data_IF_393993198679
#
_entry.id   IF_393993198679
#
_cell.length_a   1.000
_cell.length_b   1.000
_cell.length_c   1.000
_cell.angle_alpha   90.00
_cell.angle_beta   90.00
_cell.angle_gamma   90.00
#
_symmetry.space_group_name_H-M   'P 1'
#
loop_
_entity.id
_entity.type
_entity.pdbx_description
1 polymer ?
#
# COMPACT_ATOMS: atom_id res chain seq x y z
N UNK A 1 -41.85 33.37 30.47
CA UNK A 1 -41.62 32.40 31.04
C UNK A 1 -41.00 31.63 30.83
N UNK A 2 -39.44 31.12 29.71
CA UNK A 2 -38.13 30.60 30.44
C UNK A 2 -38.20 29.75 29.52
N UNK A 3 -36.92 29.92 28.78
CA UNK A 3 -36.38 28.41 28.32
C UNK A 3 -35.50 27.52 29.25
N UNK A 4 -35.36 26.76 28.64
CA UNK A 4 -34.39 25.82 29.40
C UNK A 4 -33.45 25.07 28.12
N UNK A 5 -32.20 25.24 27.84
CA UNK A 5 -31.78 24.56 26.91
C UNK A 5 -31.13 22.84 27.18
N UNK A 6 -30.81 22.08 25.86
CA UNK A 6 -30.31 21.26 25.71
C UNK A 6 -29.22 21.46 25.34
N UNK A 7 -28.05 21.40 27.07
CA UNK A 7 -26.39 21.23 26.58
C UNK A 7 -26.31 20.05 27.68
N UNK A 8 -26.50 18.70 26.82
CA UNK A 8 -25.52 17.73 27.42
C UNK A 8 -25.20 17.14 26.57
N UNK A 9 -25.03 17.09 25.10
CA UNK A 9 -24.45 16.43 23.78
C UNK A 9 -23.44 16.59 23.61
N UNK A 10 -22.97 17.93 23.59
CA UNK A 10 -21.68 18.49 22.70
C UNK A 10 -20.42 18.97 24.05
N UNK A 11 -20.81 18.57 24.97
CA UNK A 11 -19.84 18.44 26.22
C UNK A 11 -19.41 16.72 26.18
N UNK A 12 -19.63 15.87 25.76
CA UNK A 12 -19.61 14.86 25.87
C UNK A 12 -18.87 14.33 25.20
N UNK A 13 -19.06 14.76 23.65
CA UNK A 13 -18.23 14.59 22.54
C UNK A 13 -17.08 15.28 22.38
N UNK A 14 -16.77 16.43 23.12
CA UNK A 14 -15.50 17.48 23.35
C UNK A 14 -14.93 16.69 24.46
N UNK A 15 -15.46 16.10 25.18
CA UNK A 15 -14.72 15.29 26.65
C UNK A 15 -13.96 14.70 25.99
N UNK A 16 -14.68 12.98 24.86
CA UNK A 16 -14.51 12.01 24.19
C UNK A 16 -13.23 12.14 23.40
N UNK A 17 -13.43 13.62 22.51
CA UNK A 17 -12.16 14.17 21.44
C UNK A 17 -11.14 14.20 22.67
N UNK A 18 -11.23 15.17 23.47
CA UNK A 18 -10.28 15.37 24.50
C UNK A 18 -9.31 14.32 25.39
N UNK A 19 -9.78 13.20 25.75
CA UNK A 19 -9.67 11.66 26.03
C UNK A 19 -8.73 11.35 24.66
N UNK A 20 -9.44 11.12 23.63
CA UNK A 20 -8.42 10.82 22.37
C UNK A 20 -6.96 11.62 22.36
N UNK A 21 -7.03 12.24 22.40
CA UNK A 21 -6.21 13.57 21.86
C UNK A 21 -4.78 13.70 23.48
N UNK A 22 -5.45 13.10 24.61
CA UNK A 22 -4.64 12.76 25.72
C UNK A 22 -4.37 11.68 25.94
N UNK A 23 -4.94 10.44 25.43
CA UNK A 23 -4.67 8.86 24.81
C UNK A 23 -3.16 8.87 23.69
N UNK A 24 -3.76 9.66 22.34
CA UNK A 24 -2.41 9.84 21.72
C UNK A 24 -1.42 10.66 22.17
N UNK A 25 -1.56 11.43 22.65
CA UNK A 25 -0.46 12.13 23.77
C UNK A 25 0.60 11.32 24.26
N UNK A 26 -0.33 10.47 25.19
CA UNK A 26 0.29 9.56 26.32
C UNK A 26 0.90 8.61 25.75
N UNK A 27 -0.01 7.79 24.26
CA UNK A 27 0.94 7.26 23.31
C UNK A 27 2.42 7.39 22.53
N UNK A 28 2.01 8.74 22.86
CA UNK A 28 3.52 9.60 22.04
C UNK A 28 4.81 9.48 23.38
N UNK A 29 4.37 10.23 24.30
CA UNK A 29 4.82 10.10 25.35
C UNK A 29 5.80 8.83 26.09
N UNK A 30 4.90 7.77 25.97
CA UNK A 30 5.10 6.51 25.90
C UNK A 30 6.08 5.55 24.77
N UNK A 31 6.18 6.35 23.79
CA UNK A 31 6.93 5.86 22.75
C UNK A 31 8.08 6.66 22.48
N UNK A 32 8.39 7.95 23.76
CA UNK A 32 9.69 8.40 23.75
C UNK A 32 10.23 7.95 25.21
N UNK A 33 9.60 7.15 25.72
CA UNK A 33 9.94 7.07 27.02
C UNK A 33 11.30 5.15 26.69
N UNK A 34 10.89 4.76 25.69
CA UNK A 34 11.61 3.49 25.39
C UNK A 34 12.75 3.54 25.11
N UNK A 35 13.62 5.00 24.86
CA UNK A 35 14.90 5.48 24.78
C UNK A 35 15.80 5.62 25.69
N UNK A 36 16.60 4.57 26.13
CA UNK A 36 17.91 4.41 26.96
C UNK A 36 17.74 3.53 28.14
N UNK A 37 17.95 2.11 28.07
CA UNK A 37 18.70 1.84 29.58
C UNK A 37 19.34 0.33 29.17
N UNK A 38 20.51 0.45 29.01
CA UNK A 38 21.74 -0.66 29.20
C UNK A 38 21.43 -1.89 27.93
N UNK A 39 22.31 -1.57 26.66
CA UNK A 39 22.81 -2.89 26.17
C UNK A 39 24.08 -3.30 26.73
N UNK A 40 23.14 -4.31 27.23
CA UNK A 40 24.48 -5.54 27.87
C UNK A 40 24.90 -6.28 26.41
N UNK A 41 26.45 -6.37 26.86
CA UNK A 41 27.09 -6.68 25.30
C UNK A 41 26.83 -8.35 24.95
N UNK A 42 25.79 -8.86 23.57
CA UNK A 42 25.92 -10.44 23.21
C UNK A 42 26.98 -10.43 22.35
N UNK A 43 27.67 -11.30 22.71
CA UNK A 43 28.72 -11.90 21.46
C UNK A 43 28.33 -12.20 20.21
N UNK A 44 29.81 -11.49 19.27
CA UNK A 44 29.31 -11.15 18.15
C UNK A 44 29.11 -12.23 16.77
N UNK A 45 28.01 -12.61 16.47
CA UNK A 45 27.79 -13.48 15.19
C UNK A 45 28.48 -13.28 14.06
N UNK A 46 29.27 -14.43 13.60
CA UNK A 46 30.03 -14.52 12.34
C UNK A 46 28.89 -13.62 11.11
N UNK A 47 29.48 -13.14 10.32
CA UNK A 47 29.41 -12.00 9.37
C UNK A 47 29.36 -13.30 8.09
N UNK A 48 28.23 -13.23 7.59
CA UNK A 48 28.10 -13.90 5.81
C UNK A 48 28.58 -12.94 4.91
N UNK A 49 29.69 -13.57 4.25
CA UNK A 49 30.18 -12.56 3.19
C UNK A 49 29.01 -11.63 2.18
N UNK A 50 29.37 -10.43 1.63
CA UNK A 50 28.68 -9.73 1.00
C UNK A 50 28.14 -10.52 -0.27
N UNK A 51 27.00 -9.92 -0.59
CA UNK A 51 26.74 -9.99 -1.71
C UNK A 51 27.05 -9.29 -2.82
N UNK A 52 27.50 -9.80 -3.95
CA UNK A 52 28.29 -8.50 -5.00
C UNK A 52 27.19 -7.37 -5.46
N UNK A 53 27.61 -6.28 -5.97
CA UNK A 53 27.06 -4.70 -6.54
C UNK A 53 26.09 -4.82 -6.81
N UNK A 54 25.90 -5.86 -8.00
CA UNK A 54 24.81 -6.14 -8.83
C UNK A 54 23.34 -6.36 -8.18
N UNK A 55 23.58 -7.23 -7.22
CA UNK A 55 22.65 -8.02 -6.65
C UNK A 55 21.51 -7.11 -5.63
N UNK A 56 21.55 -5.37 -5.91
CA UNK A 56 21.15 -4.58 -4.87
C UNK A 56 20.95 -3.30 -5.78
N UNK A 57 20.20 -3.99 -7.30
CA UNK A 57 19.43 -2.73 -7.69
C UNK A 57 18.88 -2.18 -7.65
N UNK A 58 17.66 -3.25 -6.64
CA UNK A 58 16.29 -3.24 -6.41
C UNK A 58 15.89 -2.32 -4.86
N UNK A 59 17.09 -1.83 -4.53
CA UNK A 59 17.10 -0.63 -3.18
C UNK A 59 16.74 0.63 -4.09
N UNK A 60 15.89 1.54 -3.22
CA UNK A 60 15.76 3.23 -3.47
C UNK A 60 16.73 3.70 -3.52
N UNK A 61 17.12 4.71 -4.20
CA UNK A 61 18.27 5.37 -4.45
C UNK A 61 17.50 6.82 -5.27
N UNK A 62 19.05 7.73 -4.94
CA UNK A 62 18.07 9.51 -5.12
C UNK A 62 18.84 10.46 -4.57
N UNK A 63 18.02 11.96 -5.50
CA UNK A 63 19.14 12.63 -4.86
C UNK A 63 17.61 13.88 -3.89
N UNK A 64 18.26 14.09 -3.01
CA UNK A 64 17.24 14.67 -2.08
C UNK A 64 18.05 16.31 -2.27
N UNK A 65 17.14 17.44 -2.42
CA UNK A 65 17.39 18.39 -2.51
C UNK A 65 16.63 19.29 -1.01
N UNK A 66 17.59 19.91 -0.61
CA UNK A 66 16.98 21.02 0.59
C UNK A 66 16.58 22.37 0.25
N UNK A 67 15.96 22.81 1.29
CA UNK A 67 15.41 24.27 1.36
C UNK A 67 16.20 25.09 1.38
N UNK A 68 17.79 24.92 1.50
CA UNK A 68 18.94 25.83 1.88
C UNK A 68 19.86 25.51 0.65
N UNK A 69 19.20 24.57 -0.32
CA UNK A 69 20.33 24.52 -1.66
C UNK A 69 21.02 23.32 -1.57
N UNK A 70 21.10 22.10 -0.23
CA UNK A 70 22.62 21.76 -0.27
C UNK A 70 21.30 20.29 -0.58
N UNK A 71 22.69 19.52 -1.24
CA UNK A 71 22.03 18.15 -2.30
C UNK A 71 22.75 17.19 -1.75
N UNK A 72 21.91 15.92 -1.20
CA UNK A 72 22.56 14.55 -1.03
C UNK A 72 21.76 13.08 -1.97
N UNK A 73 22.82 12.58 -2.37
CA UNK A 73 22.38 11.67 -3.16
C UNK A 73 23.03 10.41 -2.89
N UNK A 74 22.18 9.14 -2.87
CA UNK A 74 22.22 8.10 -2.46
C UNK A 74 21.65 6.75 -2.18
N UNK A 75 21.59 6.08 -1.55
CA UNK A 75 20.50 4.96 -1.24
C UNK A 75 19.50 5.51 0.17
N UNK A 76 18.11 5.85 -0.04
CA UNK A 76 16.91 5.91 0.57
C UNK A 76 16.40 4.83 1.42
N UNK A 77 16.04 5.41 2.57
CA UNK A 77 15.13 4.99 3.45
C UNK A 77 13.66 5.77 3.59
N UNK A 78 12.49 5.17 3.65
CA UNK A 78 11.23 5.90 4.05
C UNK A 78 10.36 5.39 5.48
N UNK A 79 9.60 6.14 5.50
CA UNK A 79 8.86 5.76 7.12
C UNK A 79 9.16 5.17 8.47
N UNK A 80 10.55 5.61 8.54
CA UNK A 80 11.09 5.18 10.01
C UNK A 80 11.39 3.92 10.27
N UNK A 81 11.85 3.41 9.00
CA UNK A 81 12.68 1.90 8.37
C UNK A 81 11.86 0.59 7.79
N UNK A 82 10.50 1.26 7.52
CA UNK A 82 10.00 0.52 6.21
C UNK A 82 10.26 0.13 4.92
N UNK A 83 10.61 1.45 4.34
CA UNK A 83 10.30 1.30 2.42
C UNK A 83 11.94 1.47 2.47
N UNK A 84 12.48 0.30 1.74
CA UNK A 84 13.53 0.88 0.95
C UNK A 84 14.18 -0.40 -0.52
N UNK A 85 12.77 -0.03 -0.87
CA UNK A 85 12.81 -0.76 -2.36
C UNK A 85 11.96 -0.21 -3.23
N UNK A 86 12.15 -0.01 -4.48
CA UNK A 86 11.33 0.55 -5.76
C UNK A 86 10.05 -0.46 -5.71
N UNK A 87 9.82 -1.74 -5.48
CA UNK A 87 8.69 -2.58 -5.40
C UNK A 87 7.47 -1.82 -4.11
N UNK A 88 8.23 -1.25 -3.14
CA UNK A 88 7.91 -0.64 -2.24
C UNK A 88 6.65 0.24 -2.45
N UNK A 89 5.52 1.06 -1.94
CA UNK A 89 4.50 2.05 -2.44
C UNK A 89 4.55 2.95 -1.10
N UNK A 90 4.60 4.27 -2.34
CA UNK A 90 4.08 5.63 -1.75
C UNK A 90 2.87 5.60 -1.15
N UNK A 91 2.39 5.99 -0.01
CA UNK A 91 1.00 6.38 0.46
C UNK A 91 0.97 7.65 0.59
N UNK A 92 -0.62 8.29 0.26
CA UNK A 92 -1.14 9.58 1.13
C UNK A 92 -2.63 9.59 0.94
N UNK A 93 -2.78 11.00 0.86
CA UNK A 93 -4.13 11.09 0.33
C UNK A 93 -3.97 12.48 -0.52
N UNK A 94 -4.76 11.97 -1.61
CA UNK A 94 -5.29 13.51 -2.71
C UNK A 94 -5.86 14.61 -2.03
N UNK A 95 -5.19 15.60 -2.50
CA UNK A 95 -5.64 17.03 -1.48
C UNK A 95 -7.67 17.50 -1.98
N UNK A 96 -7.28 16.97 -3.27
CA UNK A 96 -8.75 17.03 -4.31
C UNK A 96 -8.58 15.65 -5.62
N UNK A 97 -9.91 15.80 -5.77
CA UNK A 97 -10.12 14.84 -6.83
C UNK A 97 -10.02 15.65 -8.22
N UNK A 98 -9.62 15.28 -8.96
CA UNK A 98 -9.22 15.98 -10.49
C UNK A 98 -10.17 15.41 -11.38
N UNK A 99 -11.11 14.39 -11.11
CA UNK A 99 -12.06 13.96 -11.83
C UNK A 99 -13.08 14.32 -11.32
N UNK A 100 -13.44 15.52 -10.26
CA UNK A 100 -14.95 15.58 -9.72
C UNK A 100 -15.92 16.57 -11.16
N UNK A 101 -14.99 17.26 -11.44
CA UNK A 101 -15.65 18.08 -12.51
C UNK A 101 -16.05 17.62 -13.92
N UNK A 102 -15.75 16.19 -13.89
CA UNK A 102 -16.32 15.75 -15.07
C UNK A 102 -17.77 14.66 -14.68
N UNK A 103 -17.84 14.79 -13.01
CA UNK A 103 -19.28 14.20 -12.97
C UNK A 103 -20.14 14.81 -13.40
N UNK A 104 -21.54 14.95 -13.53
CA UNK A 104 -23.00 15.64 -13.58
C UNK A 104 -22.98 15.51 -12.03
N UNK A 105 -23.49 17.06 -11.74
CA UNK A 105 -23.60 17.44 -10.44
C UNK A 105 -25.15 16.98 -9.68
N UNK A 106 -25.87 16.37 -10.26
CA UNK A 106 -26.77 15.78 -10.50
C UNK A 106 -26.65 13.87 -9.75
N UNK A 107 -25.52 13.56 -10.05
CA UNK A 107 -24.86 12.21 -9.78
C UNK A 107 -23.74 12.78 -8.50
N UNK A 108 -23.41 13.68 -7.84
CA UNK A 108 -22.84 13.45 -6.98
C UNK A 108 -23.62 13.75 -6.03
N UNK A 109 -24.96 13.59 -5.56
CA UNK A 109 -25.83 12.93 -4.65
C UNK A 109 -26.56 11.56 -5.12
N UNK A 110 -26.17 10.87 -3.73
CA UNK A 110 -27.04 9.70 -3.76
C UNK A 110 -28.24 9.91 -2.89
N UNK A 111 -29.79 9.58 -3.34
CA UNK A 111 -30.48 9.24 -2.56
C UNK A 111 -31.13 7.57 -2.53
N UNK A 112 -30.51 7.55 -0.72
CA UNK A 112 -30.89 6.04 -0.95
C UNK A 112 -31.73 5.87 -0.10
N UNK A 113 -32.91 4.94 -0.42
CA UNK A 113 -34.28 5.05 0.33
C UNK A 113 -33.74 4.59 2.32
N UNK A 114 -34.48 5.12 2.91
CA UNK A 114 -34.60 4.56 4.79
C UNK A 114 -35.29 3.48 4.35
N UNK A 115 -35.10 2.14 4.75
CA UNK A 115 -36.03 1.50 5.47
C UNK A 115 -35.91 0.77 6.56
N UNK A 116 -37.13 0.29 7.03
CA UNK A 116 -37.52 0.03 8.62
C UNK A 116 -38.52 -1.13 8.31
N UNK A 117 -38.32 -2.49 8.57
CA UNK A 117 -39.25 -3.71 8.72
C UNK A 117 -39.48 -3.71 6.81
N UNK A 118 -38.79 -3.50 6.23
CA UNK A 118 -39.49 -3.60 4.59
C UNK A 118 -40.13 -2.28 4.23
N UNK A 119 -40.32 -1.08 5.11
CA UNK A 119 -41.33 -0.41 4.46
C UNK A 119 -40.24 0.70 4.12
N UNK A 120 -40.33 1.06 2.88
CA UNK A 120 -39.50 3.10 2.76
C UNK A 120 -40.05 3.78 3.48
N UNK A 121 -39.36 4.41 4.28
CA UNK A 121 -40.13 5.37 5.27
C UNK A 121 -39.24 6.98 4.63
N UNK A 122 -38.32 7.25 4.30
CA UNK A 122 -37.49 8.24 3.49
C UNK A 122 -36.51 7.64 3.06
N UNK A 123 -35.98 8.77 2.02
CA UNK A 123 -34.87 8.93 1.40
C UNK A 123 -33.59 9.70 1.93
N UNK A 124 -32.73 9.02 1.89
CA UNK A 124 -31.26 10.18 2.89
C UNK A 124 -30.51 10.47 1.55
N UNK A 125 -30.23 11.68 1.69
CA UNK A 125 -29.14 12.45 0.50
C UNK A 125 -28.03 12.15 1.03
N UNK A 126 -27.27 11.86 0.40
CA UNK A 126 -25.75 11.62 0.49
C UNK A 126 -24.84 12.26 -0.30
N UNK A 127 -23.60 13.58 -0.63
CA UNK A 127 -23.03 13.33 -1.24
C UNK A 127 -21.79 12.55 -1.62
N UNK A 128 -21.63 12.14 -2.27
CA UNK A 128 -20.60 11.59 -2.80
C UNK A 128 -19.12 11.64 -2.36
N UNK A 129 -17.90 10.57 -1.46
CA UNK A 129 -17.11 10.71 -1.23
C UNK A 129 -16.28 10.91 -2.60
N UNK A 130 -15.82 12.21 -2.29
CA UNK A 130 -14.49 11.78 -3.37
C UNK A 130 -13.15 12.32 -3.01
N UNK A 131 -13.10 12.03 -1.34
CA UNK A 131 -11.59 11.80 -1.02
C UNK A 131 -11.28 10.48 -1.38
N UNK A 132 -10.12 10.58 -1.94
CA UNK A 132 -8.91 9.27 -2.42
C UNK A 132 -7.96 9.26 -1.62
N UNK A 133 -7.63 7.65 -1.38
CA UNK A 133 -5.72 7.61 -1.19
C UNK A 133 -5.15 7.91 -1.98
N UNK A 134 -3.90 8.29 -2.49
CA UNK A 134 -2.74 7.68 -3.56
C UNK A 134 -1.81 6.60 -2.85
N UNK A 135 -1.83 5.32 -3.57
CA UNK A 135 -0.96 4.74 -3.45
C UNK A 135 -0.18 4.44 -4.89
N UNK A 136 1.67 4.62 -5.32
CA UNK A 136 1.92 4.24 -5.68
C UNK A 136 3.20 3.54 -6.06
N UNK A 137 3.88 2.63 -6.51
CA UNK A 137 5.15 2.05 -6.10
C UNK A 137 6.57 2.76 -6.56
N UNK A 138 6.98 2.71 -5.71
CA UNK A 138 8.11 4.45 -5.83
C UNK A 138 8.82 4.10 -7.11
N UNK A 139 9.02 2.76 -7.53
CA UNK A 139 9.32 2.73 -9.32
C UNK A 139 8.61 3.11 -10.35
N UNK A 140 7.28 3.68 -9.44
CA UNK A 140 6.81 4.16 -10.59
C UNK A 140 6.79 5.73 -10.67
N UNK A 141 7.60 6.16 -9.23
CA UNK A 141 7.52 8.02 -9.49
C UNK A 141 9.12 8.32 -9.40
N UNK A 142 8.91 9.57 -10.43
CA UNK A 142 9.66 10.16 -10.73
C UNK A 142 10.36 11.66 -9.99
N UNK A 143 9.58 12.04 -9.11
CA UNK A 143 10.06 13.05 -8.37
C UNK A 143 9.06 13.36 -7.19
N UNK A 144 9.23 13.94 -6.17
CA UNK A 144 8.39 14.34 -4.86
C UNK A 144 8.98 15.78 -4.30
N UNK A 145 8.14 16.56 -4.89
CA UNK A 145 8.12 18.29 -4.43
C UNK A 145 7.25 18.37 -3.45
N UNK A 146 7.62 18.80 -1.97
CA UNK A 146 6.90 19.59 -0.97
C UNK A 146 6.60 21.14 -0.94
N UNK A 147 5.54 21.26 -1.06
CA UNK A 147 5.21 22.95 -1.22
C UNK A 147 4.11 23.42 -0.21
N UNK A 148 4.30 23.97 0.86
CA UNK A 148 3.71 24.49 2.23
C UNK A 148 3.19 23.35 2.99
N UNK A 149 1.22 23.29 2.11
CA UNK A 149 0.22 22.34 2.76
C UNK A 149 0.29 20.92 1.73
N UNK A 150 0.59 21.15 0.86
CA UNK A 150 1.17 20.58 -0.33
C UNK A 150 2.14 19.74 -1.04
N UNK A 151 2.29 18.30 -1.25
CA UNK A 151 2.75 17.51 -1.89
C UNK A 151 3.19 17.05 -3.35
N UNK A 152 3.55 17.71 -3.79
CA UNK A 152 3.47 16.81 -5.51
C UNK A 152 4.63 15.92 -5.84
N UNK A 153 3.39 14.71 -6.15
CA UNK A 153 4.00 13.29 -6.83
C UNK A 153 3.94 13.11 -8.13
N UNK A 154 5.16 13.05 -8.83
CA UNK A 154 5.14 13.28 -10.75
C UNK A 154 5.65 11.48 -10.68
N UNK A 155 4.82 10.98 -11.41
CA UNK A 155 5.25 9.43 -11.45
C UNK A 155 5.86 9.59 -13.07
N UNK A 156 6.43 8.39 -13.57
CA UNK A 156 7.25 8.30 -14.92
C UNK A 156 6.35 8.59 -15.83
N UNK A 157 5.44 8.43 -16.28
CA UNK A 157 4.18 9.04 -16.98
C UNK A 157 4.51 10.38 -17.17
N UNK A 158 4.44 11.23 -16.50
CA UNK A 158 4.82 12.87 -16.51
C UNK A 158 3.39 13.19 -15.33
N UNK A 159 2.33 12.61 -15.33
CA UNK A 159 1.45 12.46 -14.25
C UNK A 159 1.25 12.94 -13.04
N UNK A 160 0.72 13.90 -12.38
CA UNK A 160 1.24 15.10 -11.04
C UNK A 160 -0.01 14.85 -9.98
N UNK A 161 0.54 14.29 -9.45
CA UNK A 161 -1.20 13.92 -8.17
C UNK A 161 -0.56 15.16 -6.82
N UNK A 162 -1.19 16.21 -6.57
CA UNK A 162 -1.33 16.95 -5.24
C UNK A 162 -1.84 16.32 -3.87
N UNK A 163 -1.27 16.01 -2.75
CA UNK A 163 -1.42 15.24 -1.66
C UNK A 163 -1.57 15.95 -0.95
N UNK A 164 -2.04 15.84 -0.33
CA UNK A 164 -2.10 16.29 1.83
C UNK A 164 -1.06 16.22 2.23
N UNK A 165 -0.09 16.81 2.24
CA UNK A 165 1.65 16.66 2.60
C UNK A 165 1.36 15.76 4.11
N UNK A 166 0.23 16.17 4.89
CA UNK A 166 0.08 15.88 6.64
C UNK A 166 -0.65 14.68 6.60
N UNK A 167 -1.25 14.47 5.43
CA UNK A 167 -1.58 12.87 5.33
C UNK A 167 -0.97 12.10 4.41
N UNK A 168 0.60 12.71 3.61
CA UNK A 168 1.03 11.68 3.56
C UNK A 168 2.28 10.97 4.28
N UNK A 169 1.74 9.89 5.11
CA UNK A 169 2.31 9.09 6.26
C UNK A 169 3.87 8.69 5.83
N UNK A 170 4.85 7.85 4.69
CA UNK A 170 5.25 7.97 4.30
C UNK A 170 6.26 8.45 4.32
N UNK A 171 6.19 10.18 3.81
CA UNK A 171 6.94 11.48 3.71
C UNK A 171 7.00 11.85 5.25
N UNK A 172 5.73 11.85 6.35
CA UNK A 172 6.00 12.55 7.42
C UNK A 172 6.99 12.08 8.31
N UNK A 173 7.69 10.73 8.21
CA UNK A 173 8.50 10.25 9.02
C UNK A 173 9.84 10.89 8.18
N UNK A 174 10.30 11.44 7.62
CA UNK A 174 11.31 12.05 6.64
C UNK A 174 12.19 10.88 6.02
N UNK A 175 13.43 11.30 5.76
CA UNK A 175 14.08 10.52 4.47
C UNK A 175 15.72 10.05 4.93
N UNK A 176 15.53 9.13 5.37
CA UNK A 176 17.66 8.85 5.73
C UNK A 176 18.20 8.92 4.24
N UNK A 177 19.52 8.79 3.97
CA UNK A 177 20.21 8.85 3.06
C UNK A 177 21.47 8.24 3.41
N UNK A 178 22.06 7.70 2.73
CA UNK A 178 23.36 7.01 2.63
C UNK A 178 23.84 7.77 1.43
N UNK A 179 24.45 8.66 1.93
CA UNK A 179 25.45 9.28 0.81
C UNK A 179 27.34 9.23 0.98
N UNK A 180 27.44 8.96 -0.36
CA UNK A 180 28.91 8.69 -0.13
C UNK A 180 29.90 9.52 0.30
N UNK A 181 29.60 10.73 0.48
CA UNK A 181 30.67 12.07 1.05
C UNK A 181 30.30 12.16 2.09
N UNK A 182 29.09 12.09 2.49
CA UNK A 182 28.56 12.78 4.13
C UNK A 182 28.16 11.51 4.67
N UNK A 183 28.23 10.29 4.38
CA UNK A 183 27.75 9.52 5.10
C UNK A 183 26.28 9.20 4.97
N UNK A 184 25.53 8.58 6.53
CA UNK A 184 23.91 8.84 6.90
C UNK A 184 23.53 9.94 7.34
N UNK A 185 22.60 10.36 6.13
CA UNK A 185 22.00 11.88 6.63
C UNK A 185 20.80 11.55 6.89
N UNK A 186 20.21 11.72 8.17
CA UNK A 186 18.77 11.73 8.02
C UNK A 186 17.91 13.26 7.80
N UNK A 187 17.16 12.95 7.14
CA UNK A 187 16.21 14.47 7.01
C UNK A 187 14.84 14.51 7.02
N UNK A 188 14.38 15.13 7.98
CA UNK A 188 13.31 16.15 8.68
C UNK A 188 12.42 16.38 7.23
N UNK A 189 10.98 15.80 7.30
CA UNK A 189 10.35 16.38 5.41
C UNK A 189 10.55 17.76 5.98
N UNK A 190 10.24 18.68 6.55
CA UNK A 190 10.59 19.97 6.72
C UNK A 190 11.62 20.79 5.75
N UNK A 191 12.89 19.97 5.85
CA UNK A 191 14.20 20.66 5.41
C UNK A 191 13.93 19.97 3.81
N UNK A 192 13.41 19.53 3.42
CA UNK A 192 13.19 18.63 2.20
C UNK A 192 12.43 19.78 1.30
N UNK A 193 12.94 19.77 -0.33
CA UNK A 193 12.24 21.14 -1.38
C UNK A 193 11.90 20.03 -2.28
N UNK A 194 12.87 18.43 -2.65
CA UNK A 194 12.56 18.39 -3.69
C UNK A 194 13.70 16.34 -3.16
N UNK A 195 12.46 15.16 -3.71
CA UNK A 195 13.44 14.50 -3.89
C UNK A 195 13.48 13.86 -5.56
N UNK A 196 14.16 13.31 -6.23
CA UNK A 196 14.11 12.89 -7.63
C UNK A 196 15.12 11.30 -7.29
N UNK A 197 14.17 10.54 -8.00
CA UNK A 197 14.11 8.83 -8.09
C UNK A 197 15.04 8.78 -9.24
N UNK A 198 16.34 7.97 -8.91
CA UNK A 198 17.13 7.37 -9.86
C UNK A 198 17.88 6.01 -10.06
N UNK A 199 18.27 5.73 -11.06
CA UNK A 199 18.36 4.26 -11.21
C UNK A 199 19.68 4.35 -9.72
N UNK A 200 19.81 3.21 -9.25
CA UNK A 200 20.37 2.44 -8.00
C UNK A 200 21.83 2.46 -8.38
N UNK A 201 22.83 3.10 -8.15
CA UNK A 201 23.92 3.07 -8.41
C UNK A 201 24.58 2.06 -7.68
N UNK A 202 25.89 1.10 -7.80
CA UNK A 202 26.30 0.04 -7.13
C UNK A 202 26.63 -0.09 -6.03
N UNK A 203 26.20 -0.56 -5.15
CA UNK A 203 26.10 -0.74 -3.64
C UNK A 203 26.83 -2.06 -3.10
N UNK A 204 27.81 -1.48 -2.07
CA UNK A 204 28.51 -2.65 -1.01
C UNK A 204 27.90 -2.70 -0.03
N UNK A 205 27.94 -3.99 0.65
CA UNK A 205 27.78 -4.51 2.08
C UNK A 205 26.16 -4.54 2.35
N UNK A 206 25.19 -4.30 0.99
CA UNK A 206 24.01 -4.12 1.72
C UNK A 206 23.27 -5.57 1.67
N UNK A 207 22.23 -5.71 3.18
CA UNK A 207 21.60 -7.31 3.08
C UNK A 207 20.61 -7.77 1.95
N UNK A 208 20.63 -8.92 1.89
CA UNK A 208 19.87 -9.52 0.93
C UNK A 208 17.99 -9.00 1.39
N UNK A 209 17.20 -8.83 0.48
CA UNK A 209 15.89 -8.69 0.49
C UNK A 209 15.32 -9.59 0.82
N UNK A 210 14.41 -9.85 2.10
CA UNK A 210 13.68 -11.05 2.02
C UNK A 210 13.09 -11.83 1.06
N UNK A 211 13.10 -13.03 0.43
CA UNK A 211 12.25 -13.79 -0.55
C UNK A 211 11.84 -14.92 0.16
N UNK A 212 10.68 -15.46 -0.43
CA UNK A 212 10.19 -16.74 0.02
C UNK A 212 8.37 -16.76 -0.43
N UNK A 213 8.16 -18.03 0.26
CA UNK A 213 7.04 -19.02 0.00
C UNK A 213 6.14 -18.55 0.96
N UNK A 214 4.85 -17.82 0.93
CA UNK A 214 3.91 -17.66 1.80
C UNK A 214 2.85 -18.83 1.79
N UNK A 215 2.35 -19.70 2.71
CA UNK A 215 1.23 -20.48 2.60
C UNK A 215 0.13 -19.78 2.93
N UNK A 216 -1.06 -19.84 2.77
CA UNK A 216 -2.40 -19.93 2.79
C UNK A 216 -3.42 -20.86 2.67
N UNK A 217 -4.69 -21.10 3.39
CA UNK A 217 -5.47 -22.27 3.30
C UNK A 217 -5.95 -22.40 1.59
N UNK A 218 -6.18 -21.03 1.41
CA UNK A 218 -6.34 -20.70 0.00
C UNK A 218 -5.65 -21.44 -1.50
N UNK A 219 -4.02 -20.45 -1.29
CA UNK A 219 -3.48 -20.32 -2.35
C UNK A 219 -1.33 -19.97 -1.55
N UNK A 220 -0.58 -20.50 -2.46
CA UNK A 220 0.98 -19.96 -2.14
C UNK A 220 0.85 -19.17 -2.74
N UNK A 221 1.37 -17.89 -1.98
CA UNK A 221 2.54 -16.98 -3.14
C UNK A 221 4.02 -16.76 -2.76
N UNK A 222 4.59 -16.69 -3.78
CA UNK A 222 5.81 -16.60 -3.61
C UNK A 222 6.52 -14.74 -4.70
N UNK A 223 7.71 -14.51 -3.86
CA UNK A 223 7.98 -13.27 -4.31
C UNK A 223 8.71 -12.72 -3.16
N UNK A 224 9.05 -11.45 -3.23
CA UNK A 224 10.09 -10.87 -2.20
C UNK A 224 8.99 -10.20 -0.89
N UNK A 225 9.36 -10.56 0.22
CA UNK A 225 8.09 -10.40 1.49
C UNK A 225 8.72 -9.11 2.48
N UNK A 226 7.73 -8.83 3.02
CA UNK A 226 8.11 -7.92 4.01
C UNK A 226 7.08 -8.37 5.19
N UNK A 227 7.68 -8.85 6.39
CA UNK A 227 7.25 -9.66 7.52
C UNK A 227 6.71 -8.50 8.47
N UNK A 228 5.41 -8.16 9.05
CA UNK A 228 4.47 -7.61 9.56
C UNK A 228 4.92 -6.01 9.22
N UNK A 229 4.80 -5.92 7.74
CA UNK A 229 4.66 -4.55 6.99
C UNK A 229 6.14 -3.75 7.64
N UNK A 230 6.85 -4.28 7.56
CA UNK A 230 7.93 -3.27 8.60
C UNK A 230 9.56 -3.82 8.03
N UNK A 231 9.90 -5.32 8.59
CA UNK A 231 10.96 -5.99 7.89
C UNK A 231 11.11 -6.86 6.66
N UNK A 232 11.98 -5.89 6.04
CA UNK A 232 12.14 -6.83 4.59
C UNK A 232 13.72 -6.79 4.20
N UNK A 233 14.41 -7.25 5.09
CA UNK A 233 15.90 -7.11 5.38
C UNK A 233 16.53 -8.68 5.96
N UNK A 234 17.77 -9.43 5.23
CA UNK A 234 17.87 -10.12 6.15
C UNK A 234 18.45 -9.46 7.44
N UNK A 235 19.18 -8.75 7.83
CA UNK A 235 19.58 -7.71 8.38
C UNK A 235 18.63 -7.18 9.95
N UNK A 236 17.10 -7.47 9.56
CA UNK A 236 16.44 -7.06 10.28
C UNK A 236 16.39 -8.06 11.13
N UNK A 237 15.21 -7.71 12.63
CA UNK A 237 15.35 -8.57 13.12
C UNK A 237 14.07 -9.06 13.89
N UNK A 238 14.07 -10.28 13.98
CA UNK A 238 12.68 -11.22 14.42
C UNK A 238 12.12 -10.82 16.34
N UNK A 239 11.72 -10.19 16.83
CA UNK A 239 11.71 -9.91 18.12
C UNK A 239 10.42 -10.86 18.88
N UNK A 240 10.97 -11.91 19.67
CA UNK A 240 9.60 -12.56 20.35
C UNK A 240 10.00 -12.86 22.10
N UNK A 241 8.97 -13.88 22.67
CA UNK A 241 9.35 -14.48 24.04
C UNK A 241 9.90 -15.71 23.95
N UNK A 242 10.88 -16.31 24.11
CA UNK A 242 10.76 -17.48 24.88
C UNK A 242 10.29 -17.98 26.44
N UNK A 243 10.50 -19.04 27.50
CA UNK A 243 10.75 -19.36 28.41
C UNK A 243 11.30 -18.77 28.75
N UNK A 244 12.57 -18.80 28.01
CA UNK A 244 13.88 -18.33 29.38
C UNK A 244 14.02 -16.24 28.91
N UNK A 245 13.08 -15.89 27.99
CA UNK A 245 13.01 -14.17 28.26
C UNK A 245 12.59 -13.82 27.01
N UNK A 246 12.76 -12.55 26.54
CA UNK A 246 13.65 -12.04 25.61
C UNK A 246 14.40 -13.08 24.38
N UNK A 247 13.79 -12.75 23.41
CA UNK A 247 14.45 -13.46 22.28
C UNK A 247 14.36 -12.95 20.84
N UNK A 248 15.78 -12.43 20.45
CA UNK A 248 15.76 -11.76 19.19
C UNK A 248 16.87 -12.68 18.09
N UNK A 249 16.01 -12.83 16.65
CA UNK A 249 16.92 -13.51 15.52
C UNK A 249 17.09 -12.58 14.36
N UNK A 250 18.06 -12.83 13.34
CA UNK A 250 18.12 -12.14 12.26
C UNK A 250 17.36 -13.20 11.38
N UNK A 251 16.67 -12.06 10.69
CA UNK A 251 15.99 -13.19 9.44
C UNK A 251 16.78 -13.81 8.47
N UNK A 252 17.96 -13.54 8.26
CA UNK A 252 19.21 -14.12 7.62
C UNK A 252 19.48 -15.79 8.00
N UNK A 253 18.91 -15.50 9.54
CA UNK A 253 19.13 -17.14 10.09
C UNK A 253 18.62 -18.16 10.07
N UNK A 254 17.21 -17.13 9.84
CA UNK A 254 16.01 -18.16 9.54
C UNK A 254 15.56 -18.64 8.58
N UNK A 255 15.32 -20.37 8.36
CA UNK A 255 14.80 -21.03 7.48
C UNK A 255 13.41 -20.91 7.12
N UNK A 256 12.45 -21.03 8.23
CA UNK A 256 10.67 -20.84 8.01
C UNK A 256 10.76 -19.91 9.11
N UNK A 257 9.56 -19.32 9.40
CA UNK A 257 8.55 -18.89 10.24
C UNK A 257 7.13 -19.85 10.30
N UNK A 258 6.47 -20.87 10.72
CA UNK A 258 5.49 -20.95 10.93
C UNK A 258 3.89 -20.97 11.82
N UNK A 259 2.81 -20.18 11.37
CA UNK A 259 1.94 -20.05 12.79
C UNK A 259 1.79 -21.52 13.36
N UNK A 260 2.12 -21.26 14.72
CA UNK A 260 1.82 -22.34 16.06
C UNK A 260 0.54 -22.26 16.69
N UNK A 261 0.14 -20.84 16.69
CA UNK A 261 -1.16 -20.52 17.44
C UNK A 261 -1.51 -19.26 16.80
N UNK A 262 -3.01 -18.33 17.15
CA UNK A 262 -3.04 -17.62 17.18
C UNK A 262 -2.24 -16.06 17.52
N UNK A 263 -0.97 -16.66 18.75
CA UNK A 263 -0.32 -15.67 19.77
C UNK A 263 0.98 -16.41 19.45
N UNK A 264 1.36 -17.21 18.56
CA UNK A 264 2.57 -17.72 18.58
C UNK A 264 3.04 -18.13 17.26
N UNK A 265 4.45 -18.06 17.03
CA UNK A 265 4.78 -18.62 15.99
C UNK A 265 5.94 -20.13 15.93
N UNK A 266 6.70 -20.83 15.25
CA UNK A 266 7.48 -21.82 15.41
C UNK A 266 8.27 -21.12 14.57
N UNK A 267 9.59 -20.57 14.85
CA UNK A 267 10.30 -20.61 14.13
C UNK A 267 11.68 -21.65 13.64
N UNK A 268 12.08 -21.69 12.46
CA UNK A 268 12.93 -22.85 12.42
C UNK A 268 14.26 -22.45 11.53
N UNK A 269 15.41 -22.49 12.37
CA UNK A 269 16.31 -21.96 11.58
C UNK A 269 17.38 -22.49 10.65
N UNK A 270 18.43 -22.31 10.15
CA UNK A 270 18.65 -22.71 8.94
C UNK A 270 19.83 -23.72 9.39
N UNK A 271 20.40 -23.62 10.46
CA UNK A 271 20.91 -24.67 11.18
C UNK A 271 20.11 -26.20 11.53
N UNK A 272 19.09 -26.23 12.32
CA UNK A 272 17.75 -27.06 12.34
C UNK A 272 17.18 -26.42 13.57
N UNK A 273 18.25 -25.43 14.13
CA UNK A 273 17.40 -25.19 15.68
C UNK A 273 16.12 -24.66 15.62
N UNK A 274 14.97 -24.99 17.04
CA UNK A 274 13.75 -24.69 16.48
C UNK A 274 13.45 -23.65 17.98
N UNK A 275 12.47 -22.75 17.67
CA UNK A 275 12.05 -22.14 19.26
C UNK A 275 10.67 -21.11 18.39
N UNK A 276 10.00 -21.41 19.45
CA UNK A 276 8.28 -20.82 19.40
C UNK A 276 8.27 -19.49 20.48
N UNK A 277 8.35 -18.84 19.39
CA UNK A 277 8.38 -17.32 19.71
C UNK A 277 6.70 -16.44 20.08
N UNK A 278 6.31 -15.58 20.82
CA UNK A 278 5.28 -15.29 21.32
C UNK A 278 5.39 -13.99 22.30
N UNK A 279 4.64 -13.46 22.44
CA UNK A 279 4.69 -12.40 23.07
C UNK A 279 4.70 -10.77 22.64
N UNK A 280 4.96 -11.00 21.49
CA UNK A 280 5.00 -9.57 20.91
C UNK A 280 4.27 -9.26 19.57
N UNK A 281 4.23 -8.22 18.75
CA UNK A 281 3.44 -7.99 17.87
C UNK A 281 3.72 -9.04 16.64
N UNK A 282 5.07 -9.29 16.31
CA UNK A 282 5.81 -9.54 15.54
C UNK A 282 5.31 -11.48 15.08
N UNK A 283 5.13 -11.85 15.94
CA UNK A 283 4.28 -13.30 16.35
C UNK A 283 3.34 -13.78 16.56
N UNK A 284 2.38 -12.67 16.89
CA UNK A 284 1.30 -12.60 17.41
C UNK A 284 -0.04 -11.90 16.85
N UNK A 285 -0.84 -12.08 18.17
CA UNK A 285 -2.31 -11.48 17.13
C UNK A 285 -2.40 -10.05 16.75
N UNK A 286 -1.03 -9.17 17.11
CA UNK A 286 -1.23 -7.95 16.53
C UNK A 286 0.12 -7.91 15.34
N UNK A 287 0.43 -8.69 14.67
CA UNK A 287 0.82 -8.87 13.75
C UNK A 287 -0.25 -8.29 12.27
N UNK A 288 0.70 -7.25 11.79
CA UNK A 288 0.22 -6.54 10.57
C UNK A 288 -0.53 -7.22 9.72
N UNK A 289 0.35 -8.58 9.16
CA UNK A 289 0.34 -9.24 8.02
C UNK A 289 1.77 -9.10 7.50
N UNK A 290 1.84 -10.47 6.31
CA UNK A 290 2.67 -10.09 5.40
C UNK A 290 2.32 -9.85 4.07
N UNK A 291 3.17 -8.79 3.99
CA UNK A 291 3.35 -8.57 1.97
C UNK A 291 4.25 -9.52 1.04
N UNK A 292 3.66 -9.78 0.15
CA UNK A 292 4.55 -10.88 -0.63
C UNK A 292 4.22 -9.85 -2.50
N UNK A 293 5.31 -9.37 -2.95
CA UNK A 293 5.38 -9.01 -4.02
C UNK A 293 5.43 -10.42 -5.52
N UNK A 294 4.40 -10.34 -5.36
CA UNK A 294 4.25 -11.79 -6.54
C UNK A 294 4.05 -11.03 -7.67
N UNK A 295 5.40 -11.81 -8.76
CA UNK A 295 4.79 -11.54 -10.25
C UNK A 295 3.88 -11.72 -10.90
N UNK A 296 2.67 -12.75 -10.28
CA UNK A 296 1.59 -12.63 -10.75
C UNK A 296 0.48 -11.71 -10.92
N UNK A 297 0.28 -11.24 -9.47
CA UNK A 297 -0.45 -10.40 -8.49
C UNK A 297 -0.05 -8.49 -8.57
N UNK A 298 1.27 -8.20 -8.28
CA UNK A 298 1.48 -7.16 -8.13
C UNK A 298 2.01 -7.30 -6.47
N UNK A 299 1.53 -7.21 -5.82
CA UNK A 299 1.43 -7.62 -4.30
C UNK A 299 0.62 -8.06 -3.43
N UNK A 300 0.29 -8.71 -2.75
CA UNK A 300 -0.47 -9.23 -1.57
C UNK A 300 -0.18 -9.32 -0.68
N UNK A 301 -1.28 -8.95 0.97
CA UNK A 301 -1.04 -8.61 2.02
C UNK A 301 -1.54 -9.94 2.15
N UNK A 302 -1.32 -10.81 3.34
CA UNK A 302 -1.61 -11.72 3.97
C UNK A 302 -1.77 -11.68 5.52
N UNK A 303 -3.11 -11.76 5.63
CA UNK A 303 -3.42 -11.08 7.01
C UNK A 303 -2.69 -12.75 8.13
N UNK A 304 -2.55 -12.22 9.37
CA UNK A 304 -2.14 -13.22 10.17
C UNK A 304 -2.87 -13.98 10.48
N UNK A 305 -4.39 -14.20 10.38
CA UNK A 305 -5.71 -15.04 10.29
C UNK A 305 -5.42 -16.35 9.28
N UNK A 306 -5.09 -15.68 8.44
CA UNK A 306 -4.86 -16.41 6.65
C UNK A 306 -3.44 -16.98 6.40
N UNK A 307 -2.52 -16.46 7.16
CA UNK A 307 -1.12 -16.86 7.51
C UNK A 307 -1.34 -18.53 7.59
N UNK A 308 -0.19 -19.14 7.09
CA UNK A 308 0.22 -20.61 7.82
C UNK A 308 1.91 -20.68 7.88
N UNK A 309 2.72 -20.49 7.25
CA UNK A 309 3.78 -20.73 6.85
C UNK A 309 4.47 -19.90 5.53
N UNK A 310 5.61 -19.22 5.83
CA UNK A 310 6.70 -18.82 4.89
C UNK A 310 7.68 -19.54 5.23
N UNK A 311 8.30 -19.84 4.12
CA UNK A 311 9.60 -20.96 3.94
C UNK A 311 10.47 -20.25 3.12
N UNK A 312 11.32 -19.09 3.63
CA UNK A 312 12.77 -18.38 3.22
C UNK A 312 13.17 -18.87 2.22
N UNK A 313 13.48 -18.26 0.76
CA UNK A 313 13.79 -18.97 -0.33
C UNK A 313 15.44 -18.15 -1.05
N UNK A 314 16.30 -18.44 -1.41
CA UNK A 314 17.14 -17.46 -2.23
C UNK A 314 16.61 -16.31 -3.16
N UNK A 315 16.49 -15.14 -3.08
CA UNK A 315 16.22 -14.52 -4.26
C UNK A 315 17.65 -14.15 -5.05
N UNK A 316 17.67 -14.34 -6.30
CA UNK A 316 18.47 -13.49 -7.42
C UNK A 316 18.00 -11.89 -6.95
N UNK A 317 19.02 -11.69 -6.26
CA UNK A 317 19.02 -10.19 -5.82
C UNK A 317 17.83 -9.79 -5.14
N UNK A 318 17.83 -7.97 -5.61
CA UNK A 318 16.98 -7.46 -4.18
C UNK A 318 15.75 -6.82 -4.98
N UNK A 319 15.14 -7.78 -6.15
CA UNK A 319 14.14 -6.98 -6.94
C UNK A 319 14.41 -6.29 -8.30
N UNK A 320 13.18 -6.09 -9.02
CA UNK A 320 13.34 -5.39 -10.16
C UNK A 320 14.14 -3.92 -9.52
N UNK A 321 14.67 -3.60 -10.55
CA UNK A 321 15.85 -1.74 -10.85
C UNK A 321 14.63 -1.18 -11.24
N UNK A 322 15.13 0.51 -10.78
CA UNK A 322 14.43 1.38 -10.93
C UNK A 322 13.78 1.28 -12.70
N UNK A 323 14.69 1.44 -13.65
CA UNK A 323 14.18 1.17 -15.10
C UNK A 323 13.72 0.28 -15.45
N UNK A 324 13.32 -0.65 -14.97
CA UNK A 324 12.42 -1.99 -15.01
C UNK A 324 10.83 -1.91 -14.20
N UNK A 325 10.54 -0.72 -14.16
CA UNK A 325 9.38 -0.06 -13.72
C UNK A 325 9.06 1.01 -14.88
N UNK A 326 8.20 0.93 -15.88
CA UNK A 326 7.92 1.53 -16.97
C UNK A 326 7.08 2.50 -16.77
N UNK A 327 6.81 3.95 -17.34
CA UNK A 327 6.08 4.72 -17.16
C UNK A 327 4.45 4.19 -17.31
N UNK A 328 3.69 4.61 -16.52
CA UNK A 328 2.17 4.42 -17.24
C UNK A 328 1.80 4.42 -18.03
N UNK A 329 0.72 3.92 -18.60
CA UNK A 329 -0.30 4.01 -19.47
C UNK A 329 -1.74 4.70 -19.23
N UNK A 330 -2.33 5.64 -20.02
CA UNK A 330 -3.73 5.98 -19.62
C UNK A 330 -4.38 4.36 -19.74
N UNK A 331 -5.70 4.29 -18.76
CA UNK A 331 -6.34 3.56 -18.64
C UNK A 331 -6.96 3.25 -20.15
N UNK A 332 -7.43 2.36 -20.81
CA UNK A 332 -8.23 2.36 -21.83
C UNK A 332 -9.25 0.77 -21.95
N UNK A 333 -10.61 1.07 -22.97
CA UNK A 333 -11.23 -0.24 -22.94
C UNK A 333 -12.30 -0.04 -23.00
N UNK A 334 -14.05 -0.76 -22.41
CA UNK A 334 -14.78 -0.95 -22.62
C UNK A 334 -15.98 -1.56 -21.58
N UNK A 335 -16.61 -0.61 -21.09
CA UNK A 335 -17.87 -0.69 -20.33
C UNK A 335 -19.05 -0.91 -20.46
N UNK A 336 -19.32 -2.21 -20.40
CA UNK A 336 -20.84 -2.73 -20.54
C UNK A 336 -21.59 -2.45 -19.65
N UNK A 337 -22.68 -1.45 -19.37
CA UNK A 337 -23.61 -1.71 -18.62
C UNK A 337 -24.66 -2.46 -18.43
N UNK A 338 -25.31 -2.54 -17.10
CA UNK A 338 -26.62 -3.24 -16.88
C UNK A 338 -27.80 -3.21 -18.08
N UNK A 339 -27.75 -2.36 -18.54
CA UNK A 339 -29.03 -2.06 -19.40
C UNK A 339 -28.22 -2.17 -21.38
N UNK A 340 -27.41 -2.96 -21.36
CA UNK A 340 -26.65 -3.67 -22.14
C UNK A 340 -25.94 -2.88 -23.58
N UNK A 341 -25.59 -0.98 -22.79
CA UNK A 341 -24.84 -0.25 -23.45
C UNK A 341 -23.50 -0.68 -23.47
N UNK A 342 -22.88 -0.51 -24.35
CA UNK A 342 -21.06 -0.51 -23.97
C UNK A 342 -20.70 0.47 -25.18
N UNK A 343 -19.41 1.33 -23.89
CA UNK A 343 -18.97 2.55 -23.77
C UNK A 343 -17.39 1.78 -23.70
N UNK A 344 -16.98 2.71 -24.77
CA UNK A 344 -15.42 2.92 -25.22
C UNK A 344 -14.68 3.44 -25.17
N UNK A 345 -13.26 3.81 -24.66
CA UNK A 345 -12.34 5.00 -24.40
C UNK A 345 -11.51 4.92 -23.76
N UNK A 346 -10.96 5.86 -23.46
CA UNK A 346 -9.98 5.81 -21.80
C UNK A 346 -11.18 6.10 -20.73
N UNK A 347 -10.62 5.19 -19.63
CA UNK A 347 -11.59 5.28 -18.77
C UNK A 347 -10.49 5.86 -17.85
N UNK A 348 -11.56 6.62 -16.69
CA UNK A 348 -11.15 6.04 -15.05
C UNK A 348 -11.89 5.77 -14.18
N UNK A 349 -11.24 4.74 -13.48
CA UNK A 349 -11.93 4.19 -12.59
C UNK A 349 -11.84 4.45 -11.46
N UNK A 350 -13.25 4.50 -10.54
CA UNK A 350 -13.68 4.70 -9.15
C UNK A 350 -13.48 6.36 -9.33
N UNK A 351 -13.53 6.84 -9.85
CA UNK A 351 -13.25 8.22 -10.12
C UNK A 351 -11.82 8.75 -9.13
N UNK A 352 -10.77 7.68 -9.98
CA UNK A 352 -9.31 7.78 -9.05
C UNK A 352 -8.09 7.57 -9.84
N UNK A 353 -8.45 5.86 -10.29
CA UNK A 353 -7.47 5.28 -11.29
C UNK A 353 -7.69 5.47 -13.01
N UNK A 354 -6.54 6.13 -13.23
CA UNK A 354 -6.42 6.35 -14.38
C UNK A 354 -5.42 6.28 -15.47
N UNK A 355 -4.56 5.31 -14.99
CA UNK A 355 -2.97 5.04 -15.07
C UNK A 355 -2.69 3.57 -14.72
N UNK A 356 -2.66 2.74 -15.88
CA UNK A 356 -1.66 1.00 -15.81
C UNK A 356 -1.29 0.97 -14.70
N UNK A 357 -0.28 1.54 -14.24
CA UNK A 357 0.47 1.62 -13.51
C UNK A 357 -0.37 1.71 -11.48
N UNK A 358 -1.38 2.27 -11.49
CA UNK A 358 -2.51 2.12 -10.12
C UNK A 358 -2.89 1.20 -10.00
N UNK A 359 -3.80 0.69 -8.91
CA UNK A 359 -3.41 -0.73 -8.57
C UNK A 359 -5.43 -0.71 -8.45
N UNK A 360 -5.91 -2.15 -8.58
CA UNK A 360 -7.38 -2.43 -7.88
C UNK A 360 -6.57 -2.99 -7.02
N UNK A 361 -7.88 -2.82 -5.68
CA UNK A 361 -7.38 -3.34 -4.64
C UNK A 361 -9.13 -4.09 -3.63
N UNK A 362 -8.66 -5.50 -3.89
CA UNK A 362 -9.83 -6.09 -2.95
C UNK A 362 -9.08 -7.10 -2.36
N UNK A 363 -10.01 -7.78 -1.34
CA UNK A 363 -9.85 -8.74 0.04
C UNK A 363 -10.62 -10.40 -0.99
N UNK A 364 -9.59 -11.19 -0.67
CA UNK A 364 -9.99 -12.66 -0.31
C UNK A 364 -9.74 -13.82 0.71
N UNK A 365 -10.76 -13.70 1.42
CA UNK A 365 -10.47 -15.30 2.26
C UNK A 365 -8.84 -14.86 3.02
N UNK A 366 -8.69 -13.31 3.84
CA UNK A 366 -7.79 -12.69 4.26
C UNK A 366 -6.92 -12.31 3.78
N UNK A 367 -6.72 -12.11 2.52
CA UNK A 367 -5.80 -12.26 1.58
C UNK A 367 -5.71 -10.93 0.76
N UNK A 368 -5.59 -9.62 1.06
CA UNK A 368 -5.92 -8.52 0.71
C UNK A 368 -5.38 -8.45 -0.66
N UNK A 369 -5.58 -8.23 -1.96
CA UNK A 369 -4.67 -8.37 -3.70
C UNK A 369 -4.82 -6.72 -3.87
N UNK A 370 -3.80 -6.50 -4.10
CA UNK A 370 -3.16 -4.54 -4.75
C UNK A 370 -2.59 -5.31 -5.91
N UNK A 371 -3.50 -5.25 -7.04
CA UNK A 371 -3.13 -5.40 -8.89
C UNK A 371 -3.09 -4.63 -9.78
N UNK A 372 -1.86 -3.80 -9.70
CA UNK A 372 -1.62 -2.91 -11.09
C UNK A 372 -2.72 -3.60 -12.04
N UNK A 373 -3.46 -2.22 -12.45
CA UNK A 373 -4.32 -2.31 -13.31
C UNK A 373 -3.72 -2.82 -14.92
N UNK A 374 -2.63 -2.53 -15.25
CA UNK A 374 -2.11 -2.93 -16.23
C UNK A 374 -1.90 -4.40 -16.25
N UNK A 375 -2.20 -5.62 -15.08
CA UNK A 375 -2.14 -6.67 -15.45
C UNK A 375 -3.69 -7.31 -15.36
N UNK A 376 -4.65 -6.57 -15.74
CA UNK A 376 -5.93 -6.56 -15.00
C UNK A 376 -6.75 -7.03 -17.12
N UNK A 377 -7.31 -8.04 -16.97
CA UNK A 377 -8.10 -7.66 -18.37
C UNK A 377 -9.62 -7.37 -18.29
N UNK A 378 -10.22 -7.73 -17.27
CA UNK A 378 -12.08 -7.76 -16.92
C UNK A 378 -12.18 -7.59 -15.80
N UNK A 379 -13.24 -6.94 -15.65
CA UNK A 379 -14.32 -7.03 -14.11
C UNK A 379 -15.39 -7.18 -14.16
N UNK A 380 -16.16 -8.23 -14.09
CA UNK A 380 -17.23 -8.97 -14.26
C UNK A 380 -17.81 -8.88 -12.94
N UNK A 381 -18.91 -7.87 -12.62
CA UNK A 381 -19.86 -7.41 -11.58
C UNK A 381 -20.88 -8.57 -11.56
N UNK A 382 -21.89 -8.88 -9.91
CA UNK A 382 -22.92 -9.61 -9.74
C UNK A 382 -23.69 -9.44 -10.74
N UNK A 383 -24.73 -9.83 -11.10
CA UNK A 383 -25.78 -9.57 -11.66
C UNK A 383 -27.19 -9.08 -10.68
N UNK A 384 -27.45 -9.17 -9.54
CA UNK A 384 -28.42 -8.45 -8.76
C UNK A 384 -27.79 -7.33 -7.66
N UNK A 385 -28.25 -6.68 -7.33
CA UNK A 385 -27.95 -5.59 -6.26
C UNK A 385 -26.81 -5.14 -5.81
N UNK A 386 -26.00 -4.23 -6.37
CA UNK A 386 -24.72 -3.50 -6.05
C UNK A 386 -23.93 -4.77 -4.57
N UNK A 387 -22.36 -4.89 -5.38
CA UNK A 387 -21.59 -5.76 -4.47
C UNK A 387 -21.81 -5.37 -3.18
N UNK A 388 -22.32 -6.04 -2.28
CA UNK A 388 -22.72 -6.23 -0.83
C UNK A 388 -21.86 -7.31 0.18
N UNK A 389 -22.39 -7.59 1.28
CA UNK A 389 -21.66 -8.70 1.70
C UNK A 389 -21.67 -10.05 1.32
N UNK A 390 -20.60 -10.94 1.30
CA UNK A 390 -20.19 -12.26 0.74
C UNK A 390 -20.74 -12.11 -0.94
N UNK A 391 -20.73 -11.46 -1.75
CA UNK A 391 -20.43 -11.18 -2.90
C UNK A 391 -19.22 -10.65 -3.54
N UNK A 392 -19.07 -12.01 -4.55
CA UNK A 392 -17.53 -11.63 -5.26
C UNK A 392 -17.92 -10.96 -6.51
N UNK A 393 -16.55 -10.39 -7.27
CA UNK A 393 -16.79 -9.98 -8.54
C UNK A 393 -15.58 -10.84 -9.24
N UNK A 394 -15.88 -11.44 -10.39
CA UNK A 394 -14.75 -12.14 -11.31
C UNK A 394 -13.35 -11.30 -11.75
N UNK A 395 -12.63 -11.37 -11.35
CA UNK A 395 -11.44 -10.28 -12.05
C UNK A 395 -10.42 -11.09 -12.92
N UNK A 396 -9.98 -11.10 -13.59
CA UNK A 396 -9.77 -11.64 -15.05
C UNK A 396 -8.32 -11.35 -15.34
N UNK A 397 -7.19 -11.71 -15.52
CA UNK A 397 -5.70 -11.22 -15.68
C UNK A 397 -5.52 -11.22 -17.06
N UNK A 398 -4.52 -10.49 -17.45
CA UNK A 398 -3.97 -10.53 -18.95
C UNK A 398 -3.50 -12.16 -19.19
N UNK A 399 -2.84 -13.21 -18.24
CA UNK A 399 -2.25 -14.18 -18.14
C UNK A 399 -3.09 -15.18 -18.03
N UNK A 400 -4.44 -14.78 -17.77
CA UNK A 400 -5.54 -16.08 -18.44
C UNK A 400 -6.12 -16.34 -17.30
N UNK A 401 -5.66 -16.02 -15.87
CA UNK A 401 -6.17 -16.65 -14.23
C UNK A 401 -7.16 -15.88 -14.30
N UNK A 402 -8.48 -16.12 -13.86
CA UNK A 402 -9.32 -15.47 -13.03
C UNK A 402 -9.40 -15.76 -11.43
N UNK A 403 -9.41 -14.53 -10.84
CA UNK A 403 -9.84 -14.73 -9.23
C UNK A 403 -11.19 -14.21 -9.18
N UNK A 404 -11.46 -14.86 -7.98
CA UNK A 404 -12.86 -14.43 -7.55
C UNK A 404 -12.50 -13.63 -6.36
N UNK A 405 -12.43 -12.16 -6.52
CA UNK A 405 -12.78 -11.41 -5.41
C UNK A 405 -13.79 -10.78 -4.51
N UNK A 406 -13.76 -10.81 -3.41
CA UNK A 406 -14.92 -9.79 -2.30
C UNK A 406 -15.02 -8.56 -2.82
N UNK A 407 -16.54 -8.64 -3.21
CA UNK A 407 -17.32 -6.81 -3.08
C UNK A 407 -17.12 -6.00 -2.55
N UNK A 408 -15.79 -5.58 -2.29
CA UNK A 408 -15.01 -4.69 -1.14
C UNK A 408 -13.59 -4.34 -1.87
N UNK A 409 -13.33 -2.76 -0.83
CA UNK A 409 -12.43 -2.04 -1.06
C UNK A 409 -13.29 -1.56 -2.98
N UNK A 410 -11.93 -1.44 -3.88
CA UNK A 410 -12.44 -0.85 -5.08
C UNK A 410 -13.39 -1.62 -5.71
N UNK A 411 -14.00 -2.73 -5.54
CA UNK A 411 -14.69 -3.29 -5.75
C UNK A 411 -16.66 -3.42 -5.51
N UNK A 412 -16.42 -2.43 -3.79
CA UNK A 412 -17.74 -2.39 -3.20
C UNK A 412 -18.04 -1.07 -3.38
N UNK A 413 -18.95 -0.89 -2.36
CA UNK A 413 -20.21 -0.15 -2.61
C UNK A 413 -19.60 1.71 -2.34
N UNK A 414 -18.22 1.21 -1.99
CA UNK A 414 -17.34 2.55 -1.66
C UNK A 414 -16.99 3.02 -3.20
N UNK A 415 -16.84 2.48 -4.39
CA UNK A 415 -16.77 2.84 -5.73
C UNK A 415 -17.92 3.68 -5.92
N UNK A 416 -17.40 4.77 -6.63
CA UNK A 416 -17.31 6.13 -6.91
C UNK A 416 -17.98 6.25 -8.69
N UNK A 417 -18.32 5.00 -8.94
CA UNK A 417 -18.27 5.05 -10.78
C UNK A 417 -17.18 5.28 -11.53
N UNK A 418 -17.66 5.30 -13.00
CA UNK A 418 -16.48 5.15 -13.70
C UNK A 418 -16.34 6.43 -14.96
N UNK A 419 -15.36 7.07 -15.25
CA UNK A 419 -15.54 8.10 -16.44
C UNK A 419 -15.18 7.36 -18.00
N UNK A 420 -15.69 7.65 -18.56
CA UNK A 420 -15.15 7.17 -20.09
C UNK A 420 -15.37 8.10 -20.89
N UNK A 421 -14.11 8.34 -21.41
CA UNK A 421 -14.15 9.66 -21.96
C UNK A 421 -14.27 8.80 -23.87
N UNK A 422 -15.20 9.06 -24.49
CA UNK A 422 -15.38 8.55 -26.06
C UNK A 422 -15.06 9.47 -26.91
N UNK A 423 -14.26 8.87 -27.62
CA UNK A 423 -13.69 9.39 -28.98
C UNK A 423 -12.66 10.29 -28.55
N UNK A 424 -12.64 11.64 -29.63
CA UNK A 424 -11.29 12.44 -29.48
C UNK A 424 -11.85 13.53 -28.90
N UNK A 425 -12.93 13.43 -27.85
CA UNK A 425 -13.59 14.59 -26.97
C UNK A 425 -12.93 14.62 -25.75
N UNK A 426 -12.94 15.66 -25.25
CA UNK A 426 -12.93 16.19 -23.72
C UNK A 426 -13.89 15.67 -22.89
N UNK A 427 -15.42 15.92 -23.17
CA UNK A 427 -16.28 15.93 -22.20
C UNK A 427 -16.25 13.98 -21.86
N UNK A 428 -16.06 13.28 -20.39
CA UNK A 428 -16.73 12.27 -20.18
C UNK A 428 -17.99 11.74 -19.71
N UNK A 429 -18.41 10.61 -20.16
CA UNK A 429 -19.26 10.06 -19.93
C UNK A 429 -18.98 8.76 -18.58
N UNK A 430 -20.18 9.96 -17.80
CA UNK A 430 -19.82 8.84 -16.03
C UNK A 430 -21.29 7.93 -16.29
N UNK A 431 -20.46 6.45 -15.56
CA UNK A 431 -21.38 5.45 -15.06
C UNK A 431 -21.15 5.16 -13.63
N UNK A 432 -22.65 5.14 -13.14
CA UNK A 432 -22.64 5.02 -11.82
C UNK A 432 -22.01 3.46 -11.65
N UNK A 433 -21.47 3.17 -9.81
CA UNK A 433 -21.04 1.64 -10.11
C UNK A 433 -22.05 0.13 -10.31
N UNK A 434 -23.21 0.57 -9.44
CA UNK A 434 -24.32 -0.19 -9.88
C UNK A 434 -24.92 -0.32 -11.21
N UNK A 435 -25.00 0.45 -12.10
CA UNK A 435 -24.96 0.38 -13.41
C UNK A 435 -23.67 -0.38 -14.29
N UNK A 436 -22.48 -0.93 -13.52
CA UNK A 436 -21.58 -1.78 -14.03
C UNK A 436 -21.72 -2.68 -14.25
N UNK A 437 -21.65 -3.56 -15.33
CA UNK A 437 -21.98 -5.18 -15.55
C UNK A 437 -20.54 -5.70 -15.82
N UNK A 438 -19.82 -4.93 -16.90
CA UNK A 438 -18.55 -5.79 -17.42
C UNK A 438 -17.58 -4.57 -17.41
N UNK A 439 -16.35 -4.44 -17.27
CA UNK A 439 -15.26 -3.58 -17.36
C UNK A 439 -14.13 -4.59 -18.44
N UNK A 440 -13.99 -4.33 -19.72
CA UNK A 440 -12.89 -5.03 -20.65
C UNK A 440 -11.30 -3.92 -20.64
N UNK A 441 -10.49 -4.10 -20.04
CA UNK A 441 -9.38 -3.33 -20.42
C UNK A 441 -8.34 -3.83 -21.50
N UNK A 442 -7.85 -3.00 -22.34
CA UNK A 442 -7.27 -2.90 -23.55
C UNK A 442 -5.62 -2.95 -22.34
N UNK A 443 -4.33 -4.27 -23.56
CA UNK A 443 -3.60 -4.80 -22.67
C UNK A 443 -2.61 -3.52 -23.04
N UNK A 444 -1.51 -2.90 -21.67
CA UNK A 444 -0.61 -2.17 -22.20
C UNK A 444 -0.03 -2.10 -23.12
N UNK A 445 0.44 -1.24 -23.74
CA UNK A 445 1.36 -1.54 -25.24
C UNK A 445 2.67 -1.31 -24.42
N UNK A 446 3.65 -2.39 -25.12
CA UNK A 446 4.91 -2.37 -24.78
C UNK A 446 5.88 -0.95 -24.80
N UNK A 447 6.17 -0.06 -24.04
CA UNK A 447 6.89 0.66 -23.91
C UNK A 447 8.38 0.41 -24.63
N UNK A 448 8.64 -0.06 -25.76
CA UNK A 448 10.08 0.38 -26.46
C UNK A 448 11.18 1.02 -25.79
N UNK A 449 11.82 0.93 -24.78
CA UNK A 449 13.12 1.72 -24.21
C UNK A 449 13.92 1.76 -25.13
N UNK A 450 13.91 2.61 -25.48
CA UNK A 450 15.41 3.35 -26.53
C UNK A 450 16.61 3.48 -25.61
#
# INVERSE_FOLDING_TARGET
>A
MTRARIAGGTAALLLFALLVALGLVAARLLRNLDVDADADVSPAIPRLPATSAEAHKGLLYGRVTTGSGAAYEGRLRFGGDEEAFWGDYFNGFKEENPWAADVPPERLTESRPVTVLGVEITRRERKLNLGRPFMARFGDIRRVEPSGRELLVTLKSGTGFVLNRFDADDFADGVRIWDDQHGVVDLSERRIRRIEFLPTAELDGVADRLHGTVRTPQRNFTGFVQWDRQSSLGSDELRGRTADGEFSLRFDAIRSIARDSNDSALVTLRDGGEFVLSGTRAVGRGNRGVYVDDGRYGRVLVSWQAFERLDFGTADGSGPAYDEFPAGQQLSGAVTTRSGRRLAGRLVFDLDESETTETLDAPRGGVDYTIPFGLVASIVLPAEEACGDGRHAGVTLHSGETLDLECAGDLGEGNAGMLIFTGDGESAEYVAWDEVERIDLDRPVPVEVF
#
